data_IF_809162403044
#
_entry.id   IF_809162403044
#
_cell.length_a   1.000
_cell.length_b   1.000
_cell.length_c   1.000
_cell.angle_alpha   90.00
_cell.angle_beta   90.00
_cell.angle_gamma   90.00
#
_symmetry.space_group_name_H-M   'P 1'
#
loop_
_entity.id
_entity.type
_entity.pdbx_description
1 polymer ?
#
# COMPACT_ATOMS: atom_id res chain seq x y z
N UNK A 1 -3.10 -67.50 28.41
CA UNK A 1 -2.02 -66.47 28.23
C UNK A 1 -3.16 -65.41 27.54
N UNK A 2 -3.54 -64.20 28.49
CA UNK A 2 -4.38 -63.07 28.28
C UNK A 2 -3.81 -61.81 28.08
N UNK A 3 -4.07 -61.78 26.37
CA UNK A 3 -3.59 -60.70 25.37
C UNK A 3 -4.20 -59.43 25.76
N UNK A 4 -3.95 -58.43 26.49
CA UNK A 4 -4.27 -57.07 26.92
C UNK A 4 -4.11 -55.94 25.46
N UNK A 5 -5.26 -55.59 25.03
CA UNK A 5 -4.83 -54.75 23.93
C UNK A 5 -5.26 -53.49 24.90
N UNK A 6 -4.27 -52.79 24.56
CA UNK A 6 -4.58 -51.02 24.75
C UNK A 6 -4.83 -50.33 23.66
N UNK A 7 -5.66 -49.96 24.41
CA UNK A 7 -6.57 -48.42 23.07
C UNK A 7 -5.52 -47.47 23.72
N UNK A 8 -4.39 -47.04 22.79
CA UNK A 8 -4.55 -45.36 22.74
C UNK A 8 -5.03 -44.69 22.20
N UNK A 9 -5.97 -44.04 22.94
CA UNK A 9 -6.46 -42.83 23.10
C UNK A 9 -5.82 -41.43 22.49
N UNK A 10 -5.65 -41.25 20.90
CA UNK A 10 -5.30 -39.61 20.65
C UNK A 10 -5.99 -38.50 20.54
N UNK A 11 -5.63 -38.08 21.69
CA UNK A 11 -6.07 -36.40 21.89
C UNK A 11 -5.92 -35.62 21.03
N UNK A 12 -6.75 -35.50 19.91
CA UNK A 12 -6.52 -34.38 18.85
C UNK A 12 -6.44 -32.76 19.81
N UNK A 13 -4.91 -32.27 19.98
CA UNK A 13 -5.84 -31.13 21.09
C UNK A 13 -5.67 -29.85 19.37
N UNK A 14 -6.90 -29.72 19.16
CA UNK A 14 -6.93 -29.07 18.31
C UNK A 14 -6.75 -27.54 18.61
N UNK A 15 -5.70 -26.91 18.59
CA UNK A 15 -5.47 -25.79 18.80
C UNK A 15 -6.56 -24.59 18.31
N UNK A 16 -7.40 -24.25 18.54
CA UNK A 16 -8.40 -23.13 17.89
C UNK A 16 -7.04 -22.27 18.43
N UNK A 17 -6.55 -21.50 17.36
CA UNK A 17 -5.97 -20.19 17.03
C UNK A 17 -7.33 -18.93 17.08
N UNK A 18 -7.25 -18.41 18.47
CA UNK A 18 -8.09 -17.02 18.42
C UNK A 18 -7.46 -16.24 17.43
N UNK A 19 -8.11 -16.14 16.53
CA UNK A 19 -8.17 -14.93 15.87
C UNK A 19 -7.83 -13.93 16.53
N UNK A 20 -6.19 -13.18 16.06
CA UNK A 20 -5.74 -12.00 16.28
C UNK A 20 -6.98 -10.59 15.85
N UNK A 21 -7.84 -10.55 17.18
CA UNK A 21 -8.68 -9.16 16.61
C UNK A 21 -7.82 -8.14 16.20
N UNK A 22 -8.30 -7.61 14.84
CA UNK A 22 -8.05 -6.31 14.26
C UNK A 22 -8.47 -5.09 15.17
N UNK A 23 -7.86 -4.22 15.87
CA UNK A 23 -8.20 -3.08 16.69
C UNK A 23 -8.18 -2.02 15.87
N UNK A 24 -8.95 -1.01 15.60
CA UNK A 24 -8.97 0.10 14.62
C UNK A 24 -8.16 0.98 15.14
N UNK A 25 -7.16 1.77 13.62
CA UNK A 25 -6.03 1.96 13.96
C UNK A 25 -5.63 2.73 12.82
N UNK A 26 -5.04 4.06 12.89
CA UNK A 26 -4.65 4.79 11.60
C UNK A 26 -4.09 3.96 10.56
N UNK A 27 -3.66 3.17 10.32
CA UNK A 27 -3.01 2.14 9.10
C UNK A 27 -4.37 1.59 8.54
N UNK A 28 -5.68 1.81 8.95
CA UNK A 28 -7.07 1.37 8.36
C UNK A 28 -7.91 2.31 7.22
N UNK A 29 -6.91 3.68 7.29
CA UNK A 29 -7.90 5.18 6.59
C UNK A 29 -7.13 4.54 5.48
N UNK A 30 -8.32 5.32 4.07
CA UNK A 30 -8.06 5.18 3.11
C UNK A 30 -9.42 4.56 2.39
N UNK A 31 -8.87 3.83 0.91
CA UNK A 31 -9.86 3.17 0.02
C UNK A 31 -10.57 1.62 0.56
N UNK A 32 -11.87 1.77 0.88
CA UNK A 32 -12.58 0.79 0.28
C UNK A 32 -13.47 0.14 -0.19
N UNK A 33 -13.83 -0.71 -1.09
CA UNK A 33 -14.99 -1.00 -1.94
C UNK A 33 -15.55 -2.34 -1.74
N UNK A 34 -16.68 -2.36 -2.95
CA UNK A 34 -17.15 -3.90 -2.85
C UNK A 34 -17.07 -4.57 -4.39
N UNK A 35 -16.25 -5.74 -4.28
CA UNK A 35 -15.74 -6.24 -5.15
C UNK A 35 -17.05 -6.76 -6.01
N UNK A 36 -18.28 -7.11 -5.16
CA UNK A 36 -19.48 -7.87 -5.90
C UNK A 36 -19.92 -6.47 -6.63
N UNK A 37 -19.86 -5.18 -6.63
CA UNK A 37 -20.77 -3.94 -7.08
C UNK A 37 -20.46 -3.01 -7.14
N UNK A 38 -18.42 -3.27 -7.85
CA UNK A 38 -17.98 -2.49 -8.34
C UNK A 38 -18.24 -0.77 -8.46
N UNK A 39 -17.74 0.40 -7.86
CA UNK A 39 -18.08 1.90 -7.97
C UNK A 39 -18.68 2.28 -6.92
N UNK A 40 -19.30 1.44 -6.07
CA UNK A 40 -18.97 1.92 -4.60
C UNK A 40 -18.27 1.53 -3.90
N UNK A 41 -18.20 2.17 -2.57
CA UNK A 41 -17.27 2.08 -1.67
C UNK A 41 -17.10 3.33 -0.01
N UNK A 42 -16.40 2.96 0.73
CA UNK A 42 -16.36 4.24 1.92
C UNK A 42 -14.34 4.51 1.33
N UNK A 43 -14.47 5.72 1.45
CA UNK A 43 -13.08 6.47 1.96
C UNK A 43 -12.87 6.50 3.55
N UNK A 44 -12.48 6.31 4.23
CA UNK A 44 -12.09 6.19 5.93
C UNK A 44 -11.11 6.77 6.27
N UNK A 45 -11.49 7.80 7.19
CA UNK A 45 -9.75 8.12 7.69
C UNK A 45 -10.41 8.33 9.14
N UNK A 46 -9.06 7.51 10.11
CA UNK A 46 -9.25 7.06 11.58
C UNK A 46 -8.47 8.26 12.47
N UNK A 47 -9.32 8.76 13.30
CA UNK A 47 -9.12 10.10 14.24
C UNK A 47 -8.66 9.64 15.64
N UNK A 48 -7.39 9.09 15.68
CA UNK A 48 -7.16 8.13 16.85
C UNK A 48 -7.01 8.95 18.07
N UNK A 49 -6.67 10.35 18.11
CA UNK A 49 -6.98 11.36 19.09
C UNK A 49 -8.24 11.05 20.14
N UNK A 50 -8.76 11.22 19.39
CA UNK A 50 -10.25 11.06 19.86
C UNK A 50 -11.07 10.02 19.94
N UNK A 51 -10.86 8.84 19.09
CA UNK A 51 -11.63 7.59 19.02
C UNK A 51 -12.58 7.69 17.79
N UNK A 52 -12.46 8.62 16.90
CA UNK A 52 -13.50 9.11 16.06
C UNK A 52 -13.04 8.27 14.62
N UNK A 53 -13.94 7.95 13.75
CA UNK A 53 -13.78 7.59 12.14
C UNK A 53 -14.54 8.46 11.28
N UNK A 54 -14.31 9.19 10.35
CA UNK A 54 -14.90 9.73 9.12
C UNK A 54 -15.21 8.11 7.95
N UNK A 55 -16.02 8.56 7.63
CA UNK A 55 -16.01 7.90 6.42
C UNK A 55 -16.82 8.71 5.19
N UNK A 56 -16.49 8.74 3.88
CA UNK A 56 -17.18 9.11 2.55
C UNK A 56 -18.13 7.61 2.20
N UNK A 57 -19.37 7.70 1.88
CA UNK A 57 -19.79 6.12 1.54
C UNK A 57 -20.29 6.79 -0.06
N UNK A 58 -19.65 6.05 -1.11
CA UNK A 58 -19.87 6.39 -2.89
C UNK A 58 -20.30 5.05 -3.09
N UNK A 59 -21.72 5.77 -2.86
CA UNK A 59 -22.86 4.40 -3.91
C UNK A 59 -23.83 4.80 -4.99
N UNK A 60 -24.90 4.46 -5.15
CA UNK A 60 -25.92 4.48 -6.41
C UNK A 60 -27.19 4.68 -5.42
N UNK A 61 -27.85 5.32 -6.46
CA UNK A 61 -29.29 6.16 -6.07
C UNK A 61 -30.07 4.42 -5.81
N UNK A 62 -31.16 4.71 -4.98
CA UNK A 62 -32.07 3.55 -5.00
C UNK A 62 -32.55 3.48 -6.07
N UNK A 63 -33.27 1.92 -6.71
CA UNK A 63 -33.90 2.05 -8.12
C UNK A 63 -35.19 2.88 -8.24
N UNK A 64 -35.72 2.77 -7.10
CA UNK A 64 -37.04 4.10 -7.23
C UNK A 64 -36.08 5.22 -7.91
N UNK A 65 -35.57 6.15 -7.34
CA UNK A 65 -34.88 7.52 -7.53
C UNK A 65 -34.16 7.26 -8.58
N UNK A 66 -33.96 5.97 -9.70
CA UNK A 66 -33.95 5.92 -10.98
C UNK A 66 -34.80 6.61 -11.62
N UNK A 67 -34.08 7.60 -12.89
CA UNK A 67 -35.43 8.42 -13.51
C UNK A 67 -34.36 9.37 -14.70
N UNK A 68 -35.15 9.69 -15.85
CA UNK A 68 -34.16 11.05 -16.67
C UNK A 68 -34.48 12.10 -15.76
N UNK A 69 -32.62 12.79 -15.80
CA UNK A 69 -32.26 13.84 -14.69
C UNK A 69 -32.16 14.01 -13.83
N UNK A 70 -32.60 12.35 -12.93
CA UNK A 70 -31.67 11.99 -11.57
C UNK A 70 -29.94 11.60 -12.10
N UNK A 71 -29.10 11.46 -10.45
CA UNK A 71 -28.00 11.53 -10.40
C UNK A 71 -28.22 10.07 -9.97
N UNK A 72 -27.56 9.08 -10.54
CA UNK A 72 -27.56 7.54 -10.58
C UNK A 72 -26.38 7.20 -9.27
N UNK A 73 -25.79 8.43 -8.87
CA UNK A 73 -24.59 8.33 -8.05
C UNK A 73 -25.44 8.92 -6.89
N UNK A 74 -24.75 8.31 -5.59
CA UNK A 74 -25.74 9.07 -4.48
C UNK A 74 -23.92 9.19 -3.08
N UNK A 75 -23.89 10.01 -2.34
CA UNK A 75 -22.87 9.90 -1.59
C UNK A 75 -23.50 10.33 -0.14
N UNK A 76 -22.83 9.59 0.77
CA UNK A 76 -23.51 10.11 2.29
C UNK A 76 -21.73 10.14 3.15
N UNK A 77 -21.85 10.94 4.04
CA UNK A 77 -20.42 11.16 5.63
C UNK A 77 -21.54 10.62 6.34
N UNK A 78 -20.49 9.87 6.94
CA UNK A 78 -20.42 8.85 8.40
C UNK A 78 -19.58 9.27 9.44
N UNK A 79 -20.23 9.62 10.29
CA UNK A 79 -19.20 9.65 11.86
C UNK A 79 -19.36 9.12 12.99
N UNK A 80 -18.56 8.75 13.78
CA UNK A 80 -18.91 8.17 15.05
C UNK A 80 -18.06 7.54 15.90
N UNK A 81 -17.69 7.08 16.88
CA UNK A 81 -17.04 6.55 17.97
C UNK A 81 -16.39 4.85 16.97
N UNK A 82 -15.15 4.87 17.59
CA UNK A 82 -14.78 3.34 17.28
C UNK A 82 -14.29 2.56 18.27
N UNK A 83 -14.21 1.32 18.96
CA UNK A 83 -13.58 0.66 19.79
C UNK A 83 -13.35 -0.97 19.62
N UNK A 84 -12.23 -1.15 20.07
CA UNK A 84 -11.66 -2.35 19.21
C UNK A 84 -11.39 -2.74 17.70
N UNK A 85 -12.28 -3.85 16.96
CA UNK A 85 -12.44 -4.18 15.48
C UNK A 85 -13.81 -3.09 15.02
N UNK A 86 -14.88 -2.64 15.63
CA UNK A 86 -16.04 -1.91 15.34
C UNK A 86 -16.20 -0.30 15.41
N UNK A 87 -16.78 0.39 14.64
CA UNK A 87 -16.78 1.99 14.46
C UNK A 87 -18.59 1.54 14.30
N UNK A 88 -19.34 2.31 15.39
CA UNK A 88 -20.09 2.82 15.36
C UNK A 88 -20.58 4.45 14.76
N UNK A 89 -21.74 4.52 13.77
CA UNK A 89 -21.22 5.52 12.79
C UNK A 89 -22.91 6.28 12.65
N UNK A 90 -23.46 7.55 12.85
CA UNK A 90 -24.16 8.43 12.35
C UNK A 90 -23.88 8.66 10.41
N UNK A 91 -24.93 8.38 9.68
CA UNK A 91 -25.15 8.87 8.39
C UNK A 91 -25.67 10.19 8.06
N UNK A 92 -24.99 10.94 7.47
CA UNK A 92 -25.46 12.19 6.69
C UNK A 92 -25.32 12.34 5.36
N UNK A 93 -26.62 12.88 4.78
CA UNK A 93 -26.63 13.90 3.73
C UNK A 93 -26.49 14.67 3.51
N UNK A 94 -25.82 15.66 2.55
CA UNK A 94 -25.33 17.25 2.92
C UNK A 94 -26.23 17.59 1.26
N UNK A 95 -26.87 18.72 1.71
CA UNK A 95 -28.29 19.30 0.63
C UNK A 95 -28.03 20.82 0.49
N UNK A 96 -28.11 21.55 -0.23
CA UNK A 96 -28.31 23.05 -0.56
C UNK A 96 -27.17 23.39 -0.96
N UNK A 97 -25.83 22.47 -1.15
CA UNK A 97 -24.60 22.95 -2.33
C UNK A 97 -24.58 23.61 -3.20
N UNK A 98 -24.04 24.29 -4.15
CA UNK A 98 -23.73 24.93 -5.15
C UNK A 98 -22.79 24.39 -6.11
N UNK A 99 -22.40 24.12 -6.87
CA UNK A 99 -21.03 23.35 -7.60
C UNK A 99 -19.99 24.95 -7.78
N UNK A 100 -18.97 24.38 -6.77
CA UNK A 100 -17.95 25.60 -6.66
C UNK A 100 -18.46 27.00 -6.24
N UNK A 101 -19.41 27.42 -5.89
CA UNK A 101 -19.84 28.12 -5.73
C UNK A 101 -20.19 28.23 -3.63
N UNK A 102 -20.10 29.27 -3.17
CA UNK A 102 -20.65 29.73 -1.45
C UNK A 102 -22.08 29.29 -1.77
N UNK A 103 -22.45 28.53 -0.53
CA UNK A 103 -23.90 28.14 -0.70
C UNK A 103 -24.08 27.67 1.09
N UNK A 104 -25.16 27.91 1.68
CA UNK A 104 -25.74 27.23 3.08
C UNK A 104 -26.02 25.68 2.72
N UNK A 105 -25.13 25.18 2.98
CA UNK A 105 -25.29 23.63 3.11
C UNK A 105 -25.63 22.90 4.64
N UNK A 106 -26.84 22.22 4.77
CA UNK A 106 -27.49 21.58 5.24
C UNK A 106 -26.89 20.14 5.69
N UNK A 107 -26.48 19.74 6.60
CA UNK A 107 -25.88 18.13 7.13
C UNK A 107 -27.62 17.51 7.76
N UNK A 108 -28.27 16.66 7.41
CA UNK A 108 -29.04 16.09 7.42
C UNK A 108 -28.95 14.78 7.93
N UNK A 109 -29.30 13.91 9.09
CA UNK A 109 -28.85 12.49 10.13
C UNK A 109 -30.11 11.71 9.43
N UNK A 110 -29.50 10.68 8.50
CA UNK A 110 -30.48 10.25 7.62
C UNK A 110 -30.24 8.41 8.28
N UNK A 111 -29.68 8.26 8.75
CA UNK A 111 -29.59 7.02 8.92
C UNK A 111 -28.28 6.03 10.04
N UNK A 112 -27.98 5.49 10.42
CA UNK A 112 -26.66 4.59 10.93
C UNK A 112 -26.06 3.45 10.07
N UNK A 113 -25.04 3.43 10.65
CA UNK A 113 -23.89 2.16 10.22
C UNK A 113 -23.06 1.87 10.92
N UNK A 114 -22.20 0.83 10.64
CA UNK A 114 -21.77 -0.03 12.17
C UNK A 114 -20.36 -0.60 10.64
N UNK A 115 -19.25 -0.39 10.58
CA UNK A 115 -17.45 -0.58 10.18
C UNK A 115 -17.53 -1.69 11.23
N UNK A 116 -17.58 -3.05 10.57
CA UNK A 116 -16.53 -4.54 11.36
C UNK A 116 -15.42 -4.48 10.33
N UNK A 117 -13.93 -4.46 11.17
CA UNK A 117 -13.06 -4.83 10.28
C UNK A 117 -12.56 -6.16 10.88
N UNK A 118 -12.35 -7.35 9.97
CA UNK A 118 -11.77 -8.14 10.35
C UNK A 118 -10.45 -8.79 9.83
N UNK A 119 -9.39 -7.32 8.77
CA UNK A 119 -8.34 -7.58 8.78
C UNK A 119 -8.05 -6.08 8.25
N UNK A 120 -6.94 -6.35 7.75
CA UNK A 120 -6.09 -5.20 7.08
C UNK A 120 -6.79 -4.49 5.44
N UNK A 121 -7.50 -5.87 4.94
CA UNK A 121 -7.80 -6.10 3.65
C UNK A 121 -9.15 -6.53 3.37
N UNK A 122 -10.29 -6.39 5.04
CA UNK A 122 -10.80 -7.04 4.47
C UNK A 122 -11.99 -6.13 5.83
N UNK A 123 -13.33 -5.91 5.73
CA UNK A 123 -14.76 -5.37 6.75
C UNK A 123 -15.77 -5.89 5.86
N UNK A 124 -16.61 -5.44 6.98
CA UNK A 124 -18.05 -5.47 6.81
C UNK A 124 -18.50 -4.23 6.96
N UNK A 125 -19.39 -3.47 6.48
CA UNK A 125 -20.12 -2.07 6.43
C UNK A 125 -21.37 -3.08 6.20
N UNK A 126 -22.51 -2.41 7.72
CA UNK A 126 -23.52 -2.72 8.04
C UNK A 126 -24.62 -1.67 8.04
N UNK A 127 -25.17 -1.42 7.08
CA UNK A 127 -26.50 0.17 7.21
C UNK A 127 -27.90 -0.14 7.41
N UNK A 128 -28.46 0.97 7.68
CA UNK A 128 -29.69 0.75 8.05
C UNK A 128 -30.09 2.93 7.33
N UNK A 129 -31.19 2.69 6.42
CA UNK A 129 -31.65 3.75 6.20
C UNK A 129 -33.47 4.02 5.91
N UNK A 130 -33.61 4.06 7.18
CA UNK A 130 -35.13 3.64 7.41
C UNK A 130 -35.97 5.04 7.18
N UNK A 131 -35.35 6.34 6.36
CA UNK A 131 -36.13 6.71 5.37
C UNK A 131 -36.68 6.53 4.29
N UNK A 132 -35.59 5.69 3.70
CA UNK A 132 -35.57 5.14 2.74
C UNK A 132 -35.76 3.45 2.56
N UNK A 133 -36.12 2.93 3.25
CA UNK A 133 -36.67 1.45 3.73
C UNK A 133 -35.75 0.50 3.37
N UNK A 134 -34.50 0.91 3.33
CA UNK A 134 -33.15 0.58 2.76
C UNK A 134 -31.90 0.14 3.96
N UNK A 135 -31.99 -1.48 4.17
CA UNK A 135 -30.81 -1.62 5.06
C UNK A 135 -30.08 -2.88 4.51
N UNK A 136 -28.79 -3.09 4.63
CA UNK A 136 -28.25 -4.30 4.32
C UNK A 136 -26.89 -4.63 4.93
N UNK A 137 -25.75 -5.43 4.35
CA UNK A 137 -24.56 -5.34 4.60
C UNK A 137 -23.44 -5.47 3.18
N UNK A 138 -22.32 -4.53 3.17
CA UNK A 138 -21.28 -4.70 2.56
C UNK A 138 -20.49 -5.32 2.56
N UNK A 139 -19.41 -5.96 1.81
CA UNK A 139 -18.33 -6.65 2.34
C UNK A 139 -17.04 -5.83 1.52
N UNK A 140 -16.18 -5.64 2.36
CA UNK A 140 -15.52 -4.21 2.14
C UNK A 140 -14.18 -5.14 1.73
N UNK A 141 -13.39 -4.78 0.67
CA UNK A 141 -12.00 -5.00 0.97
C UNK A 141 -11.15 -4.03 0.02
N UNK A 142 -10.39 -3.40 0.83
CA UNK A 142 -9.06 -2.36 0.87
C UNK A 142 -8.62 -2.01 -0.82
N UNK A 143 -8.63 -0.94 -0.86
CA UNK A 143 -7.91 -0.60 -2.27
C UNK A 143 -6.61 -0.42 -2.75
N UNK A 144 -5.57 -0.04 -1.30
CA UNK A 144 -4.39 -0.55 -1.50
C UNK A 144 -3.98 -0.58 -0.02
N UNK A 145 -3.22 -1.86 0.39
CA UNK A 145 -2.80 -2.05 1.96
C UNK A 145 -2.00 -0.42 2.22
N UNK A 146 -2.09 -0.67 3.53
CA UNK A 146 -1.06 0.83 4.29
C UNK A 146 -0.15 -0.35 5.18
N UNK A 147 0.91 0.66 4.83
CA UNK A 147 2.00 -0.40 5.41
C UNK A 147 2.07 -0.51 6.82
N UNK A 148 0.91 0.67 7.83
CA UNK A 148 1.06 0.44 9.29
C UNK A 148 -0.23 -0.33 9.70
N UNK A 149 -0.90 -0.91 8.75
CA UNK A 149 -2.24 -1.44 9.28
C UNK A 149 -2.15 -2.35 10.22
N UNK A 150 -1.24 -3.48 10.46
CA UNK A 150 -1.11 -4.67 10.98
C UNK A 150 0.04 -4.11 12.50
N UNK A 151 0.74 -2.85 12.38
CA UNK A 151 1.79 -2.69 12.66
C UNK A 151 1.75 -2.28 14.13
N UNK A 152 0.55 -2.07 14.74
CA UNK A 152 -0.05 -1.69 16.43
C UNK A 152 -0.16 -3.04 17.31
N UNK A 153 0.50 -3.99 17.14
CA UNK A 153 0.60 -5.15 17.99
C UNK A 153 2.01 -5.38 18.76
N UNK A 154 2.52 -4.59 19.37
CA UNK A 154 3.75 -4.48 20.49
C UNK A 154 4.77 -5.34 19.61
N UNK A 155 5.82 -4.70 19.93
CA UNK A 155 7.00 -4.76 19.17
C UNK A 155 7.87 -6.24 19.50
N UNK A 156 7.57 -7.48 18.32
CA UNK A 156 8.86 -8.37 17.84
C UNK A 156 8.80 -8.40 16.46
N UNK A 157 9.95 -8.62 15.90
CA UNK A 157 9.95 -9.08 14.17
C UNK A 157 9.44 -9.97 14.24
N UNK A 158 8.44 -9.91 12.97
CA UNK A 158 8.71 -10.90 11.45
C UNK A 158 7.97 -9.97 10.46
N UNK A 159 8.84 -10.64 9.31
CA UNK A 159 8.69 -10.09 7.77
C UNK A 159 7.26 -9.68 7.63
N UNK A 160 6.51 -9.30 7.02
CA UNK A 160 5.02 -10.01 6.52
C UNK A 160 5.44 -10.24 5.43
N UNK A 161 4.31 -10.44 4.33
CA UNK A 161 4.19 -11.00 3.16
C UNK A 161 5.13 -9.25 2.29
N UNK A 162 5.75 -9.93 1.82
CA UNK A 162 6.16 -8.60 1.21
C UNK A 162 5.53 -7.89 0.32
N UNK A 163 5.41 -7.14 -0.19
CA UNK A 163 4.65 -6.06 -1.24
C UNK A 163 5.70 -5.26 -1.62
N UNK A 164 6.24 -5.52 -2.71
CA UNK A 164 7.23 -4.84 -3.54
C UNK A 164 8.09 -4.07 -2.57
N UNK A 165 8.89 -4.71 -1.97
CA UNK A 165 9.96 -4.14 -1.13
C UNK A 165 10.95 -3.32 -2.09
N UNK A 166 11.70 -2.11 -2.43
CA UNK A 166 12.84 -1.46 -3.13
C UNK A 166 13.53 -2.23 -2.59
N UNK A 167 14.70 -2.69 -3.76
CA UNK A 167 15.61 -3.12 -3.86
C UNK A 167 16.97 -2.09 -2.76
N UNK A 168 17.59 -3.14 -2.02
CA UNK A 168 18.47 -2.58 -1.52
C UNK A 168 20.41 -3.00 -1.91
N UNK A 169 21.05 -2.14 -1.67
CA UNK A 169 22.20 -1.99 -1.77
C UNK A 169 22.86 -1.80 -0.62
N UNK A 170 23.80 -2.50 -0.95
CA UNK A 170 24.88 -2.80 0.65
C UNK A 170 25.93 -2.60 0.82
N UNK A 171 27.23 -2.48 1.33
CA UNK A 171 28.22 -3.15 1.15
C UNK A 171 29.36 -2.39 0.52
N UNK A 172 29.18 -1.35 -0.20
CA UNK A 172 30.10 -0.68 -1.41
C UNK A 172 30.86 -0.48 -1.55
N UNK A 173 31.86 -0.52 -2.53
CA UNK A 173 33.37 -0.41 -1.99
C UNK A 173 34.00 0.39 -3.52
N UNK A 174 34.35 1.15 -3.86
CA UNK A 174 34.72 2.18 -4.90
C UNK A 174 36.13 1.56 -4.97
N UNK A 175 36.74 1.34 -6.72
CA UNK A 175 38.00 1.49 -6.59
C UNK A 175 38.24 2.02 -7.77
N UNK A 176 39.31 2.72 -8.14
CA UNK A 176 39.62 3.40 -9.52
C UNK A 176 41.06 3.08 -10.17
N UNK A 177 41.09 2.88 -11.63
CA UNK A 177 42.72 2.47 -11.48
C UNK A 177 43.67 3.27 -12.51
N UNK A 178 42.23 4.41 -12.78
CA UNK A 178 43.09 5.90 -13.50
C UNK A 178 42.27 5.66 -14.89
N UNK A 179 41.62 5.28 -15.39
CA UNK A 179 40.78 4.44 -16.32
C UNK A 179 39.43 4.07 -16.26
N UNK A 180 39.22 3.56 -15.22
CA UNK A 180 37.92 2.30 -14.76
C UNK A 180 37.58 2.46 -13.95
N UNK A 181 36.54 2.90 -13.59
CA UNK A 181 36.04 2.67 -11.74
C UNK A 181 35.22 1.42 -11.47
N UNK A 182 35.37 0.85 -10.98
CA UNK A 182 34.97 -0.73 -10.07
C UNK A 182 34.06 0.15 -9.02
N UNK A 183 32.94 -0.77 -8.85
CA UNK A 183 31.43 -0.55 -7.52
C UNK A 183 31.41 -1.93 -7.50
N UNK A 184 31.85 -2.68 -6.12
CA UNK A 184 31.65 -3.73 -5.25
C UNK A 184 30.84 -3.56 -4.45
N UNK A 185 29.71 -4.23 -4.48
CA UNK A 185 28.53 -3.97 -3.85
C UNK A 185 28.05 -5.58 -3.58
N UNK A 186 26.83 -6.00 -2.61
CA UNK A 186 25.81 -6.45 -2.42
C UNK A 186 24.47 -5.98 -2.24
N UNK A 187 23.58 -6.77 -3.14
CA UNK A 187 22.34 -6.58 -3.60
C UNK A 187 21.26 -7.47 -2.88
N UNK A 188 20.22 -6.84 -2.39
CA UNK A 188 19.31 -7.39 -1.99
C UNK A 188 17.99 -6.90 -2.29
N UNK A 189 17.07 -7.96 -3.04
CA UNK A 189 15.59 -7.91 -2.73
C UNK A 189 14.50 -8.53 -2.09
N UNK A 190 13.68 -8.40 -1.17
CA UNK A 190 13.11 -9.29 -0.40
C UNK A 190 12.05 -10.48 -1.60
N UNK A 191 11.73 -10.39 -2.47
CA UNK A 191 10.95 -10.75 -3.57
C UNK A 191 11.57 -11.60 -4.10
N UNK A 192 13.11 -11.72 -4.26
CA UNK A 192 14.22 -11.95 -5.17
C UNK A 192 13.79 -11.69 -6.64
N UNK A 193 13.53 -10.74 -6.99
CA UNK A 193 13.49 -10.35 -8.25
C UNK A 193 14.44 -10.05 -8.84
N UNK A 194 14.41 -9.80 -10.70
CA UNK A 194 15.42 -9.33 -11.13
C UNK A 194 15.58 -7.80 -11.08
N UNK A 195 16.49 -7.22 -11.14
CA UNK A 195 16.51 -5.86 -10.48
C UNK A 195 17.45 -4.85 -12.06
N UNK A 196 17.18 -3.58 -12.06
CA UNK A 196 17.58 -3.26 -13.29
C UNK A 196 18.79 -2.06 -12.24
N UNK A 197 20.38 -2.44 -12.44
CA UNK A 197 21.14 -1.57 -11.67
C UNK A 197 21.81 -0.60 -12.57
N UNK A 198 22.44 0.58 -12.00
CA UNK A 198 22.28 1.60 -12.63
C UNK A 198 23.35 2.20 -11.62
N UNK A 199 24.23 3.33 -12.82
CA UNK A 199 25.28 4.10 -12.08
C UNK A 199 25.68 5.57 -12.80
N UNK A 200 25.17 6.58 -12.05
CA UNK A 200 25.22 8.45 -12.65
C UNK A 200 26.72 8.93 -11.48
N UNK A 201 27.02 9.95 -12.06
CA UNK A 201 27.72 10.92 -11.46
C UNK A 201 27.05 12.22 -10.94
N UNK A 202 26.76 12.22 -9.55
CA UNK A 202 25.94 13.56 -8.80
C UNK A 202 27.41 14.93 -9.06
N UNK A 203 27.13 15.74 -9.21
CA UNK A 203 28.35 16.74 -9.34
C UNK A 203 27.69 18.30 -9.44
N UNK A 204 28.35 19.23 -8.83
CA UNK A 204 27.82 20.56 -8.43
C UNK A 204 26.50 20.93 -8.84
N UNK A 205 25.72 21.27 -7.97
CA UNK A 205 24.04 21.77 -8.49
C UNK A 205 22.95 20.91 -8.57
N UNK A 206 23.52 19.79 -8.07
CA UNK A 206 21.98 18.64 -7.86
C UNK A 206 22.23 18.11 -10.05
N UNK A 207 23.23 18.80 -10.51
CA UNK A 207 23.32 17.76 -11.75
C UNK A 207 23.77 16.20 -11.91
N UNK A 208 23.06 15.61 -12.70
CA UNK A 208 23.33 14.37 -12.61
C UNK A 208 23.77 13.96 -14.08
N UNK A 209 25.21 13.08 -14.34
CA UNK A 209 25.12 12.48 -15.77
C UNK A 209 25.05 11.13 -15.45
N UNK A 210 24.12 10.59 -16.28
CA UNK A 210 23.80 9.11 -16.49
C UNK A 210 24.89 8.58 -17.50
N UNK A 211 25.41 7.67 -16.67
CA UNK A 211 26.14 6.76 -17.86
C UNK A 211 25.45 5.95 -19.04
N UNK A 212 26.09 5.83 -19.90
CA UNK A 212 25.75 4.88 -20.76
C UNK A 212 25.86 3.56 -20.88
N UNK A 213 24.86 3.06 -20.73
CA UNK A 213 25.06 1.19 -21.20
C UNK A 213 26.22 0.56 -21.72
N UNK A 214 26.64 0.94 -22.69
CA UNK A 214 27.98 0.29 -23.81
C UNK A 214 29.21 0.17 -22.62
N UNK A 215 29.28 1.40 -21.74
CA UNK A 215 30.48 1.98 -20.74
C UNK A 215 30.74 1.34 -19.67
N UNK A 216 28.99 0.66 -19.34
CA UNK A 216 29.22 0.12 -18.44
C UNK A 216 29.25 -1.77 -18.35
N UNK A 217 29.76 -2.63 -17.63
CA UNK A 217 29.89 -3.61 -17.63
C UNK A 217 29.76 -4.78 -16.14
N UNK A 218 29.32 -6.23 -16.10
CA UNK A 218 29.30 -6.83 -14.90
C UNK A 218 27.70 -6.92 -14.90
N UNK A 219 27.19 -6.49 -13.36
CA UNK A 219 26.26 -6.38 -12.83
C UNK A 219 25.45 -5.00 -13.12
N UNK A 220 25.29 -4.30 -14.49
CA UNK A 220 24.90 -3.42 -14.52
C UNK A 220 23.63 -3.86 -16.04
N UNK A 221 23.10 -2.55 -15.76
CA UNK A 221 21.32 -2.97 -16.40
C UNK A 221 20.21 -3.91 -16.19
N UNK A 222 19.56 -4.40 -17.01
CA UNK A 222 18.94 -5.06 -16.26
C UNK A 222 18.86 -6.32 -17.05
N UNK A 223 18.90 -7.88 -16.54
CA UNK A 223 18.46 -8.12 -15.47
C UNK A 223 19.72 -8.49 -14.72
N UNK A 224 19.55 -8.06 -13.26
CA UNK A 224 20.73 -8.63 -12.41
C UNK A 224 19.82 -9.00 -11.13
N UNK A 225 20.24 -10.41 -10.67
CA UNK A 225 19.92 -11.32 -9.41
C UNK A 225 20.45 -10.51 -8.38
N UNK A 226 19.90 -10.43 -7.52
CA UNK A 226 20.23 -10.10 -5.80
C UNK A 226 21.54 -11.51 -5.76
N UNK A 227 22.23 -10.51 -4.89
CA UNK A 227 23.72 -11.64 -4.16
C UNK A 227 24.68 -11.12 -3.28
N UNK A 228 25.05 -11.29 -2.56
CA UNK A 228 26.21 -10.68 -1.67
C UNK A 228 27.50 -10.47 -2.34
N UNK A 229 27.35 -10.47 -3.62
CA UNK A 229 28.25 -10.08 -4.35
C UNK A 229 28.14 -9.84 -6.03
N UNK A 230 28.17 -8.59 -6.17
CA UNK A 230 27.84 -8.05 -7.30
C UNK A 230 29.10 -6.90 -7.69
N UNK A 231 29.47 -7.04 -8.94
CA UNK A 231 30.70 -6.09 -9.47
C UNK A 231 29.80 -5.22 -10.44
N UNK A 232 29.99 -4.00 -10.59
CA UNK A 232 29.40 -3.58 -11.54
C UNK A 232 31.29 -2.45 -11.64
N UNK A 233 31.55 -2.29 -13.38
CA UNK A 233 32.72 -1.66 -13.97
C UNK A 233 31.73 -0.47 -15.02
N UNK A 234 32.44 0.93 -14.66
CA UNK A 234 32.44 2.22 -15.48
C UNK A 234 33.53 2.55 -15.98
N UNK A 235 33.74 2.24 -17.39
CA UNK A 235 35.08 2.73 -18.33
C UNK A 235 35.03 4.13 -18.54
N UNK A 236 35.43 5.01 -17.20
CA UNK A 236 35.19 6.23 -17.97
C UNK A 236 36.47 7.05 -18.30
N UNK A 237 37.57 6.33 -18.38
CA UNK A 237 38.34 6.98 -19.53
C UNK A 237 38.15 6.77 -20.96
N UNK A 238 37.46 5.83 -21.60
CA UNK A 238 36.09 6.16 -22.61
C UNK A 238 34.95 6.77 -22.90
N UNK A 239 34.43 7.44 -21.78
CA UNK A 239 33.28 8.07 -21.98
C UNK A 239 33.94 9.32 -21.70
N UNK A 240 33.85 9.88 -23.16
CA UNK A 240 34.05 11.34 -23.72
C UNK A 240 33.01 12.48 -23.37
N UNK A 241 31.31 12.08 -22.97
CA UNK A 241 30.60 12.54 -22.59
C UNK A 241 30.92 12.92 -21.07
N UNK A 242 31.37 11.76 -20.35
CA UNK A 242 31.48 12.81 -18.96
C UNK A 242 32.92 13.43 -19.27
N UNK A 243 34.29 13.10 -19.87
CA UNK A 243 35.24 13.79 -20.16
C UNK A 243 35.39 14.87 -20.75
N UNK A 244 34.30 15.93 -20.83
CA UNK A 244 33.85 16.82 -21.55
C UNK A 244 33.71 17.73 -20.59
N UNK A 245 33.00 17.21 -19.22
CA UNK A 245 32.45 17.75 -17.88
C UNK A 245 33.22 18.49 -17.11
N UNK A 246 34.87 17.88 -17.65
CA UNK A 246 36.30 18.67 -16.69
C UNK A 246 35.90 18.59 -15.20
N UNK A 247 35.21 17.49 -14.40
CA UNK A 247 35.09 17.76 -13.36
C UNK A 247 36.69 17.20 -12.43
N UNK A 248 36.84 18.21 -11.75
CA UNK A 248 37.93 17.74 -10.83
C UNK A 248 37.41 17.17 -9.90
N UNK A 249 36.17 16.88 -8.87
CA UNK A 249 35.67 15.75 -7.77
C UNK A 249 34.06 16.01 -8.40
N UNK A 250 33.23 14.62 -8.22
CA UNK A 250 32.18 14.31 -8.28
C UNK A 250 31.96 13.24 -7.07
N UNK A 251 30.73 12.74 -7.11
CA UNK A 251 29.94 11.43 -6.19
C UNK A 251 29.46 10.84 -7.05
N UNK A 252 29.41 9.81 -7.37
CA UNK A 252 28.97 8.26 -7.76
C UNK A 252 27.53 7.83 -6.69
N UNK A 253 26.67 8.00 -7.88
CA UNK A 253 25.14 7.11 -6.84
C UNK A 253 24.91 5.64 -8.00
N UNK A 254 25.06 4.67 -6.96
CA UNK A 254 24.59 3.21 -7.44
C UNK A 254 23.19 3.24 -7.00
N UNK A 255 22.28 2.77 -7.84
CA UNK A 255 20.54 2.76 -7.98
C UNK A 255 20.64 1.12 -8.23
N UNK A 256 19.31 0.56 -7.89
CA UNK A 256 18.83 -0.42 -8.30
C UNK A 256 16.97 -0.14 -8.01
N UNK A 257 16.79 -0.98 -8.85
CA UNK A 257 14.96 -0.74 -9.59
C UNK A 257 14.29 -2.09 -9.90
N UNK A 258 13.25 -2.32 -9.43
CA UNK A 258 12.72 -3.47 -9.11
C UNK A 258 11.80 -3.34 -10.73
N UNK A 259 11.72 -2.13 -11.15
CA UNK A 259 10.72 -2.02 -12.40
C UNK A 259 9.10 -2.31 -12.08
N UNK A 260 9.19 -1.84 -10.70
CA UNK A 260 7.62 -2.31 -10.27
C UNK A 260 6.81 -1.26 -10.91
N UNK A 261 5.33 -1.47 -11.66
CA UNK A 261 4.52 -0.79 -12.25
C UNK A 261 3.51 -0.61 -10.96
N UNK A 262 3.39 0.22 -10.11
CA UNK A 262 1.91 0.27 -10.19
C UNK A 262 0.82 0.62 -10.94
N UNK A 263 -0.08 -0.07 -11.09
CA UNK A 263 -1.53 0.06 -12.16
C UNK A 263 -2.31 0.79 -11.48
N UNK A 264 -2.24 2.13 -10.52
CA UNK A 264 -3.38 2.91 -10.79
C UNK A 264 -4.45 3.44 -11.70
N UNK A 265 -4.23 3.11 -12.87
CA UNK A 265 -5.07 3.14 -13.94
C UNK A 265 -6.07 2.05 -13.91
N UNK A 266 -6.41 1.40 -13.15
CA UNK A 266 -7.63 0.43 -12.88
C UNK A 266 -8.33 0.72 -11.84
N UNK A 267 -8.22 1.42 -11.16
CA UNK A 267 -8.96 1.98 -10.06
C UNK A 267 -10.03 3.22 -10.40
N UNK A 268 -10.48 4.11 -11.91
CA UNK A 268 -11.54 4.57 -12.64
C UNK A 268 -12.00 3.29 -13.29
#
# INVERSE_FOLDING_TARGET
MSTRTLLAAFAAIAWLRAEAQIAINPGLSGGWFEPATSGQGLLIDVVPDSSQIYAGWYTFAAAEAKGPGSSEQRWLSAQGSYSGSVAELVLYSASGGIFDLPGVVTQTPVGSATIEFHSCVSATYHYDLPGDGLNGSISLTRIGPDVFCQGIVDEQTVAGPEYNQPPSLSELRISDDGQQIRVDFALSDMEDSALEVGLEVLYSDGLRYRIPPPLLSGNAGYPVLPGATRQLRWRYGEDAGFLRLGLSAFRLRLWADDRFASTLQEIV
#
